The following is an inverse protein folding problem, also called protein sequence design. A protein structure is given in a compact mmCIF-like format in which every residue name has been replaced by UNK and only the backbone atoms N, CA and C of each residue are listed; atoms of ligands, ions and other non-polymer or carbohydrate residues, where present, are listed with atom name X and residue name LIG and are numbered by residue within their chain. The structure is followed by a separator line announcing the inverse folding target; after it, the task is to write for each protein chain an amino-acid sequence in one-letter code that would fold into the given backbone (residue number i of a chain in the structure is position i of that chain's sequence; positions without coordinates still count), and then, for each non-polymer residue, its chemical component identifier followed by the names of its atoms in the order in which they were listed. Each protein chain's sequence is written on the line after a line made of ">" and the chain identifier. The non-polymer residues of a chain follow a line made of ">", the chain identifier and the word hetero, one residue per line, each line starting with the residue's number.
data_IF_107781842986
#
_entry.id   IF_107781842986
#
_cell.length_a   1.000
_cell.length_b   1.000
_cell.length_c   1.000
_cell.angle_alpha   90.00
_cell.angle_beta   90.00
_cell.angle_gamma   90.00
#
_symmetry.space_group_name_H-M   'P 1'
#
loop_
_entity.id
_entity.type
_entity.pdbx_description
1 polymer ?
#
# COMPACT_ATOMS: atom_id res chain seq x y z
N UNK A 1 13.89 -35.08 18.13
CA UNK A 1 12.46 -34.41 18.30
C UNK A 1 13.33 -32.81 18.73
N UNK A 2 13.84 -32.53 17.41
CA UNK A 2 14.67 -31.49 17.87
C UNK A 2 14.76 -30.63 16.19
N UNK A 3 13.37 -30.61 15.41
CA UNK A 3 13.21 -30.35 13.87
C UNK A 3 12.70 -29.82 13.26
N UNK A 4 11.51 -29.43 14.34
CA UNK A 4 10.39 -28.93 14.20
C UNK A 4 10.09 -27.14 14.56
N UNK A 5 11.30 -26.50 15.30
CA UNK A 5 11.63 -25.54 15.98
C UNK A 5 11.97 -24.07 14.68
N UNK A 6 13.42 -25.00 14.02
CA UNK A 6 14.26 -24.16 12.65
C UNK A 6 13.07 -23.87 11.63
N UNK A 7 11.88 -24.92 11.61
CA UNK A 7 11.19 -24.45 10.47
C UNK A 7 9.98 -23.02 10.83
N UNK A 8 9.25 -23.18 11.98
CA UNK A 8 8.50 -22.44 12.67
C UNK A 8 9.70 -21.30 12.56
N UNK A 9 10.51 -20.73 12.87
CA UNK A 9 11.69 -19.67 13.18
C UNK A 9 11.73 -19.33 11.44
N UNK A 10 11.78 -19.67 10.90
CA UNK A 10 12.47 -19.40 9.02
C UNK A 10 10.97 -19.16 8.74
N UNK A 11 9.83 -19.82 9.11
CA UNK A 11 8.24 -19.30 8.56
C UNK A 11 8.04 -17.68 9.18
N UNK A 12 8.40 -17.35 10.71
CA UNK A 12 8.02 -16.60 11.12
C UNK A 12 9.09 -15.13 10.16
N UNK A 13 9.97 -15.23 10.21
CA UNK A 13 11.34 -14.59 9.19
C UNK A 13 10.72 -14.06 8.14
N UNK A 14 10.29 -15.22 7.39
CA UNK A 14 9.83 -14.70 6.45
C UNK A 14 8.30 -14.37 5.97
N UNK A 15 7.65 -14.36 6.94
CA UNK A 15 6.28 -13.68 6.92
C UNK A 15 6.91 -12.37 7.67
N UNK A 16 7.68 -12.05 8.53
CA UNK A 16 8.24 -10.68 8.73
C UNK A 16 8.91 -9.82 8.07
N UNK A 17 9.82 -10.60 7.08
CA UNK A 17 10.25 -9.94 5.93
C UNK A 17 8.94 -9.77 4.67
N UNK A 18 8.03 -10.39 4.54
CA UNK A 18 7.25 -10.25 3.62
C UNK A 18 5.55 -9.08 4.08
N UNK A 19 6.24 -8.46 5.04
CA UNK A 19 4.53 -7.29 5.54
C UNK A 19 5.80 -6.13 6.12
N UNK A 20 7.37 -6.07 5.74
CA UNK A 20 7.81 -5.19 5.98
C UNK A 20 7.80 -3.95 4.82
N UNK A 21 6.84 -3.04 4.96
CA UNK A 21 6.59 -2.18 4.08
C UNK A 21 7.72 -1.62 3.03
N UNK A 22 9.02 -1.10 3.64
CA UNK A 22 10.36 -0.40 2.77
C UNK A 22 10.27 -2.31 1.95
N UNK A 23 10.18 -3.08 2.34
CA UNK A 23 10.31 -4.13 1.32
C UNK A 23 9.24 -4.54 0.02
N UNK A 24 7.80 -3.28 0.38
CA UNK A 24 7.61 -3.57 -0.86
C UNK A 24 7.82 -3.57 -2.09
N UNK A 25 8.82 -1.72 -2.45
CA UNK A 25 9.28 -1.53 -3.51
C UNK A 25 10.68 -2.09 -3.97
N UNK A 26 11.40 -3.12 -2.88
CA UNK A 26 12.88 -3.35 -3.30
C UNK A 26 12.16 -4.99 -3.75
N UNK A 27 11.19 -5.65 -3.64
CA UNK A 27 11.03 -6.85 -3.92
C UNK A 27 11.11 -6.59 -5.27
N UNK A 28 10.06 -5.64 -6.07
CA UNK A 28 9.72 -5.24 -7.18
C UNK A 28 11.27 -4.79 -8.42
N UNK A 29 11.99 -4.36 -7.37
CA UNK A 29 13.31 -3.88 -7.87
C UNK A 29 14.08 -5.22 -8.24
N UNK A 30 14.23 -5.94 -7.42
CA UNK A 30 15.44 -7.43 -6.99
C UNK A 30 14.51 -8.13 -8.30
N UNK A 31 13.28 -8.39 -8.26
CA UNK A 31 12.61 -9.59 -9.17
C UNK A 31 12.76 -8.73 -10.91
N UNK A 32 12.65 -7.68 -11.25
CA UNK A 32 13.45 -7.44 -12.31
C UNK A 32 14.58 -6.74 -12.53
N UNK A 33 15.24 -6.89 -11.93
CA UNK A 33 16.71 -6.39 -11.93
C UNK A 33 17.10 -4.78 -11.87
N UNK A 34 16.27 -4.07 -11.07
CA UNK A 34 15.92 -2.85 -11.58
C UNK A 34 17.24 -2.30 -10.51
N UNK A 35 18.04 -1.26 -11.11
CA UNK A 35 19.44 -0.67 -10.76
C UNK A 35 18.64 0.88 -9.51
N UNK A 36 17.59 1.34 -10.08
CA UNK A 36 17.65 2.97 -9.61
C UNK A 36 17.07 2.89 -8.44
N UNK A 37 16.23 3.99 -7.76
CA UNK A 37 15.59 3.92 -6.72
C UNK A 37 14.44 3.36 -6.55
N UNK A 38 14.55 3.03 -5.10
CA UNK A 38 13.51 1.82 -4.88
C UNK A 38 13.07 2.38 -3.33
N UNK A 39 11.69 2.99 -3.15
CA UNK A 39 11.10 3.47 -1.77
C UNK A 39 9.78 3.22 -1.44
N UNK A 40 9.36 3.04 -0.66
CA UNK A 40 7.32 3.07 -0.29
C UNK A 40 7.14 4.37 0.34
N UNK A 41 5.99 4.98 -0.12
CA UNK A 41 5.51 6.19 -0.07
C UNK A 41 3.88 5.81 1.11
N UNK A 42 3.91 6.26 1.70
CA UNK A 42 2.79 6.36 2.83
C UNK A 42 2.14 7.57 2.69
N UNK A 43 1.39 8.44 2.06
CA UNK A 43 0.75 9.34 2.29
C UNK A 43 -0.77 9.31 2.41
N UNK A 44 -1.06 7.89 3.12
CA UNK A 44 -2.67 7.48 3.09
C UNK A 44 -3.66 7.61 1.68
N UNK A 45 -4.79 7.80 1.67
CA UNK A 45 -5.38 8.21 0.72
C UNK A 45 -4.84 8.50 -1.24
N UNK A 46 -3.65 9.56 -0.91
CA UNK A 46 -2.83 10.03 -1.77
C UNK A 46 -1.74 9.25 -2.13
N UNK A 47 -1.05 8.09 -1.50
CA UNK A 47 -0.01 7.56 -1.53
C UNK A 47 0.26 7.25 -2.77
N UNK A 48 -0.59 6.64 -3.89
CA UNK A 48 -0.51 6.29 -5.06
C UNK A 48 -0.04 7.36 -6.13
N UNK A 49 -1.16 8.59 -5.78
CA UNK A 49 -0.32 10.12 -6.45
C UNK A 49 0.76 10.71 -6.08
N UNK A 50 1.08 10.22 -4.53
CA UNK A 50 2.58 11.03 -4.18
C UNK A 50 3.39 10.52 -5.03
N UNK A 51 3.15 8.67 -4.67
CA UNK A 51 4.22 8.33 -5.49
C UNK A 51 4.55 8.53 -7.16
N UNK A 52 3.77 8.81 -7.73
CA UNK A 52 3.52 9.41 -9.41
C UNK A 52 4.46 10.35 -9.59
N UNK A 53 3.57 11.47 -8.70
CA UNK A 53 4.68 12.68 -8.86
C UNK A 53 5.99 12.32 -8.58
N UNK A 54 6.39 11.96 -7.35
CA UNK A 54 7.70 11.42 -7.20
C UNK A 54 8.15 10.79 -8.28
N UNK A 55 7.81 9.99 -8.93
CA UNK A 55 8.51 9.33 -10.28
C UNK A 55 8.40 10.10 -11.43
N UNK A 56 7.53 11.37 -11.63
CA UNK A 56 7.43 12.41 -12.41
C UNK A 56 8.57 12.89 -12.95
N UNK A 57 9.14 13.54 -11.37
CA UNK A 57 9.71 14.80 -10.90
C UNK A 57 11.02 14.17 -11.66
N UNK A 58 11.83 12.66 -10.50
CA UNK A 58 12.77 11.81 -11.14
C UNK A 58 13.33 11.82 -12.69
N UNK A 59 12.37 11.06 -13.34
CA UNK A 59 12.14 11.09 -14.60
C UNK A 59 12.35 12.77 -15.33
N UNK A 60 12.20 13.96 -15.22
CA UNK A 60 12.36 14.89 -15.73
C UNK A 60 13.47 15.37 -15.06
N UNK A 61 14.02 15.09 -14.00
CA UNK A 61 15.42 15.30 -13.70
C UNK A 61 16.50 15.04 -14.49
N UNK A 62 16.07 13.83 -15.16
CA UNK A 62 17.35 13.07 -15.41
C UNK A 62 17.89 12.15 -14.98
N UNK A 63 17.24 11.84 -13.05
CA UNK A 63 17.96 10.77 -12.45
C UNK A 63 17.74 9.55 -12.63
N UNK A 64 16.61 9.15 -13.15
CA UNK A 64 15.71 8.01 -13.94
C UNK A 64 15.60 7.83 -15.33
N UNK A 65 15.76 6.48 -15.84
CA UNK A 65 15.04 6.72 -17.58
C UNK A 65 13.41 6.14 -17.43
N UNK A 66 13.28 5.31 -16.69
CA UNK A 66 12.13 4.39 -16.81
C UNK A 66 11.98 4.54 -14.91
N UNK A 67 10.58 5.09 -14.83
CA UNK A 67 9.44 4.51 -13.24
C UNK A 67 8.51 3.63 -13.33
N UNK A 68 8.37 2.81 -11.62
CA UNK A 68 7.68 1.93 -12.13
C UNK A 68 6.72 2.65 -10.89
N UNK A 69 5.71 2.45 -10.91
CA UNK A 69 5.11 3.20 -9.94
C UNK A 69 3.51 2.25 -9.70
N UNK A 70 3.85 1.63 -8.70
CA UNK A 70 2.55 0.78 -8.04
C UNK A 70 1.71 1.18 -6.70
N UNK A 71 0.11 1.12 -6.55
CA UNK A 71 -0.89 1.21 -5.58
C UNK A 71 -1.12 0.04 -5.07
N UNK A 72 -1.47 -0.16 -4.09
CA UNK A 72 -2.24 -1.40 -3.36
C UNK A 72 -3.15 -0.71 -2.35
N UNK A 73 -4.37 -1.19 -2.29
CA UNK A 73 -5.00 -0.99 -0.87
C UNK A 73 -6.36 -2.36 -0.73
N UNK A 74 -5.56 -2.89 0.70
CA UNK A 74 -6.04 -4.05 1.37
C UNK A 74 -6.86 -3.75 2.50
N UNK A 75 -8.38 -4.01 2.67
CA UNK A 75 -9.09 -3.96 3.71
C UNK A 75 -9.46 -4.88 4.77
N UNK A 76 -8.66 -6.28 5.11
CA UNK A 76 -8.78 -7.81 5.79
C UNK A 76 -8.66 -6.91 7.22
N UNK A 77 -8.75 -6.45 7.70
CA UNK A 77 -8.81 -6.09 9.34
C UNK A 77 -10.31 -4.86 9.65
N UNK A 78 -11.28 -5.74 10.11
CA UNK A 78 -12.38 -4.93 10.03
C UNK A 78 -12.18 -4.10 11.33
N UNK A 79 -11.49 -3.78 12.28
CA UNK A 79 -10.84 -2.55 13.17
C UNK A 79 -10.73 -1.38 12.36
N UNK A 80 -9.92 -0.87 11.17
CA UNK A 80 -9.74 -0.12 10.70
C UNK A 80 -11.24 0.77 9.91
N UNK A 81 -11.87 -0.33 9.42
CA UNK A 81 -13.40 -0.21 8.89
C UNK A 81 -14.38 0.65 10.39
N UNK A 82 -13.91 -0.28 11.29
CA UNK A 82 -14.97 0.39 12.36
C UNK A 82 -14.59 1.49 12.44
N UNK A 83 -13.08 2.03 13.06
CA UNK A 83 -12.74 3.59 13.14
C UNK A 83 -13.42 4.78 11.98
N UNK A 84 -12.54 4.22 11.18
CA UNK A 84 -13.83 5.16 9.90
C UNK A 84 -15.52 5.43 9.52
N UNK A 85 -16.27 4.19 10.17
CA UNK A 85 -17.28 4.35 10.60
C UNK A 85 -17.72 5.29 12.04
N UNK A 86 -16.65 5.12 12.96
CA UNK A 86 -16.85 5.96 13.78
C UNK A 86 -17.09 7.35 14.04
N UNK A 87 -15.67 7.54 13.05
CA UNK A 87 -15.51 9.39 12.81
C UNK A 87 -16.58 9.36 11.37
N UNK A 88 -17.64 8.89 11.05
CA UNK A 88 -18.55 9.00 9.95
C UNK A 88 -17.82 9.49 8.37
N UNK A 89 -16.85 8.51 8.36
CA UNK A 89 -16.05 8.36 7.14
C UNK A 89 -16.76 7.65 5.82
N UNK A 90 -17.59 7.06 6.80
CA UNK A 90 -17.95 5.66 5.90
C UNK A 90 -19.48 5.76 5.58
N UNK A 91 -19.73 5.46 4.55
CA UNK A 91 -21.42 5.78 4.22
C UNK A 91 -21.64 4.60 4.26
N UNK A 92 -23.05 4.20 5.27
CA UNK A 92 -23.37 3.10 5.50
C UNK A 92 -24.33 2.58 4.58
N UNK A 93 -24.65 3.52 3.50
CA UNK A 93 -25.20 2.57 2.55
C UNK A 93 -24.61 1.91 1.71
N UNK A 94 -22.75 2.28 1.60
CA UNK A 94 -21.62 1.69 1.16
C UNK A 94 -21.92 2.11 -0.16
N UNK A 95 -22.27 3.07 -0.67
CA UNK A 95 -21.74 4.12 -2.04
C UNK A 95 -21.35 5.39 -1.51
N UNK A 96 -20.12 5.65 -2.74
CA UNK A 96 -19.84 6.98 -2.75
C UNK A 96 -21.11 7.92 -3.52
N UNK A 97 -21.31 8.67 -2.99
CA UNK A 97 -22.87 9.84 -3.87
C UNK A 97 -21.91 10.83 -3.80
N UNK A 98 -20.38 10.92 -4.65
CA UNK A 98 -20.05 12.12 -5.40
C UNK A 98 -21.11 13.08 -5.88
N UNK A 99 -20.55 14.45 -4.99
CA UNK A 99 -21.53 15.79 -4.83
C UNK A 99 -23.08 15.65 -5.13
N UNK A 100 -23.59 14.35 -4.78
CA UNK A 100 -25.26 14.40 -4.40
C UNK A 100 -25.49 15.09 -3.27
N UNK A 101 -26.74 15.41 -3.40
CA UNK A 101 -27.14 16.38 -1.91
C UNK A 101 -27.35 15.03 -0.51
N UNK A 102 -27.58 13.72 -1.18
CA UNK A 102 -27.56 13.07 -0.31
C UNK A 102 -26.29 12.31 0.10
N UNK A 103 -25.13 12.68 -0.07
CA UNK A 103 -23.67 12.45 0.18
C UNK A 103 -23.28 12.16 1.61
N UNK A 104 -23.28 10.71 2.33
CA UNK A 104 -23.43 10.45 3.31
C UNK A 104 -21.87 9.68 4.18
N UNK A 105 -20.68 10.10 3.12
CA UNK A 105 -19.48 9.25 3.22
C UNK A 105 -18.71 8.56 1.95
N UNK A 106 -17.95 7.98 2.09
CA UNK A 106 -17.31 6.74 0.86
C UNK A 106 -17.51 5.44 1.54
N UNK A 107 -17.41 4.39 0.55
CA UNK A 107 -17.13 3.70 0.42
C UNK A 107 -15.91 3.08 0.37
N UNK A 108 -15.40 2.18 1.39
CA UNK A 108 -14.06 1.45 1.74
C UNK A 108 -14.36 0.40 0.60
N UNK A 109 -13.53 0.06 -0.53
CA UNK A 109 -13.00 -1.26 -1.48
C UNK A 109 -12.93 -2.33 -0.35
N UNK A 110 -13.28 -3.47 -0.13
CA UNK A 110 -12.87 -5.15 -0.16
C UNK A 110 -11.59 -5.20 -1.12
#
# INVERSE_FOLDING_TARGET
>A
MQNNNLKSVNNSFVSSAGNLKCLYAHRISYVFDLKGPAFFVDSACASSMTALTLAFNDLIQGNSDYAIVCGTHMAFEPFINQWQQMFGMCSPRGVSAVFDESADGYMITR
#
